data_IF_619046379677
#
_entry.id   IF_619046379677
#
_cell.length_a   1.000
_cell.length_b   1.000
_cell.length_c   1.000
_cell.angle_alpha   90.00
_cell.angle_beta   90.00
_cell.angle_gamma   90.00
#
_symmetry.space_group_name_H-M   'P 1'
#
loop_
_entity.id
_entity.type
_entity.pdbx_description
1 polymer ?
#
# COMPACT_ATOMS: atom_id res chain seq x y z
N UNK A 1 -29.93 -23.62 46.25
CA UNK A 1 -28.76 -24.00 45.20
C UNK A 1 -29.35 -24.46 43.48
N UNK A 2 -30.28 -25.04 43.31
CA UNK A 2 -30.29 -25.27 41.75
C UNK A 2 -31.06 -24.15 40.99
N UNK A 3 -31.51 -23.10 41.74
CA UNK A 3 -31.46 -21.45 40.84
C UNK A 3 -30.19 -21.16 40.79
N UNK A 4 -29.02 -20.92 41.32
CA UNK A 4 -27.87 -20.51 41.37
C UNK A 4 -26.70 -20.99 40.40
N UNK A 5 -27.24 -22.54 39.51
CA UNK A 5 -26.72 -23.72 38.53
C UNK A 5 -27.00 -23.18 37.51
N UNK A 6 -28.37 -22.37 37.58
CA UNK A 6 -29.04 -22.33 36.25
C UNK A 6 -28.51 -20.80 35.74
N UNK A 7 -28.17 -19.79 37.13
CA UNK A 7 -27.52 -18.78 36.61
C UNK A 7 -26.51 -18.76 36.06
N UNK A 8 -25.55 -19.48 36.65
CA UNK A 8 -23.89 -19.68 36.10
C UNK A 8 -23.74 -19.63 34.97
N UNK A 9 -24.77 -21.08 34.42
CA UNK A 9 -24.73 -21.74 32.58
C UNK A 9 -25.63 -20.48 31.94
N UNK A 10 -26.21 -19.34 32.43
CA UNK A 10 -26.60 -18.20 31.34
C UNK A 10 -25.46 -17.69 31.16
N UNK A 11 -24.50 -17.23 31.83
CA UNK A 11 -23.40 -16.67 31.77
C UNK A 11 -22.39 -17.15 30.92
N UNK A 12 -22.23 -18.28 30.19
CA UNK A 12 -21.01 -19.24 29.44
C UNK A 12 -22.07 -18.98 28.05
N UNK A 13 -23.12 -18.20 27.62
CA UNK A 13 -23.35 -18.16 26.37
C UNK A 13 -23.45 -17.35 25.77
N UNK A 14 -22.87 -16.29 26.13
CA UNK A 14 -22.65 -15.07 25.81
C UNK A 14 -20.92 -14.43 25.53
N UNK A 15 -20.55 -15.91 25.12
CA UNK A 15 -19.48 -15.67 23.90
C UNK A 15 -19.65 -15.97 22.86
N UNK A 16 -19.88 -14.95 22.35
CA UNK A 16 -20.57 -14.30 20.69
C UNK A 16 -18.76 -13.71 20.33
N UNK A 17 -17.75 -14.58 20.18
CA UNK A 17 -16.85 -14.34 19.23
C UNK A 17 -17.09 -13.66 18.17
N UNK A 18 -17.79 -12.24 18.38
CA UNK A 18 -17.55 -11.11 17.30
C UNK A 18 -15.96 -11.43 16.27
N UNK A 19 -15.64 -12.06 15.36
CA UNK A 19 -14.37 -11.87 14.65
C UNK A 19 -14.81 -10.00 14.72
N UNK A 20 -14.04 -9.67 14.96
CA UNK A 20 -13.91 -7.75 14.94
C UNK A 20 -13.26 -8.04 13.42
N UNK A 21 -14.15 -7.76 12.36
CA UNK A 21 -13.91 -7.69 11.07
C UNK A 21 -13.20 -6.16 11.23
N UNK A 22 -12.17 -6.01 10.26
CA UNK A 22 -11.52 -4.68 10.21
C UNK A 22 -12.45 -4.02 9.14
N UNK A 23 -12.29 -2.70 9.44
CA UNK A 23 -12.58 -1.60 8.89
C UNK A 23 -11.96 -1.73 7.67
N UNK A 24 -12.03 -1.21 6.65
CA UNK A 24 -11.62 -1.55 5.43
C UNK A 24 -12.07 -0.69 3.88
N UNK A 25 -10.91 0.10 3.39
CA UNK A 25 -10.66 0.55 2.23
C UNK A 25 -9.70 0.08 1.12
N UNK A 26 -9.56 0.83 -0.30
CA UNK A 26 -8.09 0.78 -1.20
C UNK A 26 -7.37 2.09 -1.27
N UNK A 27 -6.24 1.59 -1.53
CA UNK A 27 -5.80 2.65 -2.16
C UNK A 27 -5.81 2.66 -3.62
N UNK A 28 -6.10 3.82 -4.54
CA UNK A 28 -5.72 3.79 -5.98
C UNK A 28 -4.68 4.12 -6.61
N UNK A 29 -3.90 3.63 -7.10
CA UNK A 29 -2.53 3.82 -7.79
C UNK A 29 -2.37 3.86 -8.98
N UNK A 30 -3.49 4.64 -10.17
CA UNK A 30 -3.57 4.57 -11.29
C UNK A 30 -3.38 6.00 -11.83
N UNK A 31 -3.09 6.36 -12.47
CA UNK A 31 -2.59 8.27 -13.58
C UNK A 31 -4.26 8.23 -13.37
N UNK A 32 -4.58 7.55 -14.79
CA UNK A 32 -6.00 7.70 -15.38
C UNK A 32 -7.28 7.27 -13.73
N UNK A 33 -7.94 8.33 -13.26
CA UNK A 33 -9.01 7.74 -12.71
C UNK A 33 -10.15 7.32 -13.81
N UNK A 34 -10.22 5.52 -13.28
CA UNK A 34 -11.26 5.37 -14.55
C UNK A 34 -11.57 3.92 -13.14
N UNK A 35 -13.27 3.48 -13.39
CA UNK A 35 -13.32 2.48 -12.27
C UNK A 35 -14.30 1.91 -13.65
N UNK A 36 -13.77 0.78 -13.73
CA UNK A 36 -14.63 -0.51 -14.12
C UNK A 36 -15.75 -1.14 -13.12
N UNK A 37 -16.80 -1.82 -13.40
CA UNK A 37 -18.19 -2.65 -13.10
C UNK A 37 -17.35 -3.64 -12.22
N UNK A 38 -16.45 -4.24 -11.52
CA UNK A 38 -15.90 -5.07 -10.64
C UNK A 38 -15.07 -4.41 -9.19
N UNK A 39 -14.49 -3.20 -10.65
CA UNK A 39 -13.93 -2.12 -8.93
C UNK A 39 -14.89 -1.29 -8.44
N UNK A 40 -15.59 -0.67 -8.96
CA UNK A 40 -16.94 -0.12 -8.21
C UNK A 40 -17.36 -0.69 -7.54
N UNK A 41 -18.10 -2.36 -7.83
CA UNK A 41 -18.81 -3.11 -6.81
C UNK A 41 -18.07 -3.35 -5.70
N UNK A 42 -16.69 -3.59 -5.80
CA UNK A 42 -16.07 -4.19 -4.65
C UNK A 42 -15.71 -2.88 -3.63
N UNK A 43 -15.50 -1.45 -4.76
CA UNK A 43 -15.44 -0.10 -3.32
C UNK A 43 -16.73 0.10 -3.03
N UNK A 44 -18.13 -0.37 -3.58
CA UNK A 44 -19.24 0.27 -3.26
C UNK A 44 -19.49 -0.23 -1.60
N UNK A 45 -18.67 -1.56 -1.20
CA UNK A 45 -19.15 -2.64 -0.26
C UNK A 45 -17.45 -2.25 1.22
N UNK A 46 -16.72 -1.69 0.54
CA UNK A 46 -15.62 -0.85 1.71
C UNK A 46 -16.58 -0.29 2.76
N UNK A 47 -15.83 -0.43 3.87
CA UNK A 47 -16.80 -0.25 5.05
C UNK A 47 -16.13 1.15 5.08
N UNK A 48 -15.05 1.27 4.83
CA UNK A 48 -14.48 3.04 5.42
C UNK A 48 -14.90 3.99 3.74
N UNK A 49 -15.57 5.01 4.22
CA UNK A 49 -15.96 5.98 3.06
C UNK A 49 -15.21 6.66 2.71
N UNK A 50 -13.81 6.43 2.44
CA UNK A 50 -12.84 6.90 1.84
C UNK A 50 -12.20 6.14 0.99
N UNK A 51 -11.30 6.87 0.39
CA UNK A 51 -11.20 5.93 -1.31
C UNK A 51 -9.37 6.72 -1.42
N UNK A 52 -8.25 6.13 -1.11
CA UNK A 52 -7.08 6.79 -0.93
C UNK A 52 -6.64 7.10 -2.57
N UNK A 53 -6.00 7.85 -3.14
CA UNK A 53 -6.47 8.12 -4.23
C UNK A 53 -4.95 8.82 -4.66
N UNK A 54 -4.25 8.23 -5.49
CA UNK A 54 -2.53 8.89 -5.57
C UNK A 54 -2.91 9.59 -7.18
N UNK A 55 -2.70 11.05 -6.54
CA UNK A 55 -3.37 12.25 -7.60
C UNK A 55 -1.74 12.82 -8.79
N UNK A 56 -0.57 12.48 -7.30
CA UNK A 56 0.94 12.82 -8.34
C UNK A 56 2.39 12.21 -7.59
N UNK A 57 3.06 11.93 -8.61
CA UNK A 57 4.32 12.16 -7.96
C UNK A 57 5.09 13.22 -7.79
N UNK A 58 6.13 13.71 -6.95
CA UNK A 58 7.18 14.30 -6.86
C UNK A 58 8.45 13.69 -6.76
N UNK A 59 9.36 14.81 -7.59
CA UNK A 59 11.07 14.26 -8.37
C UNK A 59 11.17 15.52 -8.23
N UNK A 60 12.47 15.24 -7.99
CA UNK A 60 14.06 16.53 -8.34
C UNK A 60 15.09 15.85 -9.61
N UNK A 61 14.07 16.82 -10.97
CA UNK A 61 15.24 15.83 -11.60
C UNK A 61 16.00 17.30 -12.32
N UNK A 62 17.24 17.53 -12.00
CA UNK A 62 18.00 18.19 -12.63
C UNK A 62 18.20 19.21 -11.56
N UNK A 63 17.80 19.50 -10.44
CA UNK A 63 18.16 20.79 -9.30
C UNK A 63 16.50 21.12 -9.58
N UNK A 64 15.55 20.56 -10.11
CA UNK A 64 13.97 21.35 -10.39
C UNK A 64 12.93 20.27 -9.97
N UNK A 65 12.18 21.04 -9.00
CA UNK A 65 11.10 20.06 -9.12
C UNK A 65 9.73 19.98 -9.51
N UNK A 66 9.58 18.29 -10.02
CA UNK A 66 8.90 18.13 -11.06
C UNK A 66 7.71 17.14 -11.14
N UNK A 67 6.56 17.26 -10.65
CA UNK A 67 5.35 16.64 -11.14
C UNK A 67 4.75 15.30 -11.77
N UNK A 68 5.48 14.51 -11.58
CA UNK A 68 5.23 12.99 -12.46
C UNK A 68 4.23 12.23 -12.60
N UNK A 69 3.62 12.31 -13.82
CA UNK A 69 2.52 11.06 -13.52
C UNK A 69 1.17 11.86 -13.05
N UNK A 70 0.77 13.28 -13.13
CA UNK A 70 -0.76 14.00 -12.89
C UNK A 70 -1.41 13.19 -13.55
N UNK A 71 -2.66 13.12 -12.27
CA UNK A 71 -4.10 12.09 -12.39
C UNK A 71 -5.07 12.51 -13.79
N UNK A 72 -5.49 12.23 -14.24
CA UNK A 72 -6.38 11.90 -15.18
C UNK A 72 -7.70 11.76 -14.87
N UNK A 73 -9.06 12.78 -15.22
CA UNK A 73 -10.26 11.72 -15.11
C UNK A 73 -10.48 11.55 -16.52
N UNK A 74 -11.55 10.11 -16.19
CA UNK A 74 -12.27 9.57 -17.11
C UNK A 74 -14.06 9.70 -16.49
N UNK A 75 -14.77 9.85 -17.62
CA UNK A 75 -16.26 9.67 -16.93
C UNK A 75 -16.63 8.71 -16.37
N UNK A 76 -15.87 7.30 -16.54
CA UNK A 76 -16.60 5.92 -15.74
C UNK A 76 -15.67 6.51 -14.37
N UNK A 77 -14.96 7.68 -13.51
CA UNK A 77 -14.58 7.32 -12.65
C UNK A 77 -15.99 8.19 -11.84
N UNK A 78 -16.91 7.20 -10.87
CA UNK A 78 -17.91 7.76 -10.58
C UNK A 78 -18.09 6.44 -9.04
N UNK A 79 -17.80 7.26 -7.75
CA UNK A 79 -17.68 6.38 -7.12
C UNK A 79 -18.77 7.70 -5.13
N UNK A 80 -18.84 7.53 -4.49
CA UNK A 80 -19.76 8.24 -3.18
C UNK A 80 -19.01 7.90 -2.25
N UNK A 81 -17.72 7.40 -2.08
CA UNK A 81 -16.53 7.54 -1.78
C UNK A 81 -16.08 9.00 -1.35
N UNK A 82 -15.82 9.68 -0.16
CA UNK A 82 -14.54 10.87 -0.61
C UNK A 82 -13.22 10.59 -0.47
N UNK A 83 -12.37 11.27 -1.62
CA UNK A 83 -11.59 11.21 -1.96
C UNK A 83 -10.59 11.60 -0.94
N UNK A 84 -9.24 10.78 -0.77
CA UNK A 84 -8.24 10.90 0.11
C UNK A 84 -6.97 11.28 -0.86
N UNK A 85 -6.49 12.61 -1.15
CA UNK A 85 -4.97 12.70 -2.13
C UNK A 85 -4.06 12.20 -1.60
N UNK A 86 -3.45 11.20 -2.32
CA UNK A 86 -1.94 10.70 -1.88
C UNK A 86 -1.10 11.37 -3.22
N UNK A 87 0.28 11.85 -2.01
CA UNK A 87 0.66 12.30 -3.33
C UNK A 87 2.29 11.46 -2.62
N UNK A 88 2.86 10.84 -4.25
CA UNK A 88 4.38 10.51 -3.87
C UNK A 88 5.51 11.18 -3.81
N UNK A 89 5.88 11.23 -2.59
CA UNK A 89 7.09 12.42 -3.07
C UNK A 89 8.88 11.04 -3.02
N UNK A 90 9.30 11.37 -4.17
CA UNK A 90 10.72 10.50 -3.80
C UNK A 90 11.40 10.52 -2.56
N UNK A 91 12.52 9.76 -2.11
CA UNK A 91 13.19 10.22 -0.75
C UNK A 91 14.39 11.65 -1.52
N UNK A 92 15.29 11.22 -3.21
CA UNK A 92 16.38 11.97 -3.51
C UNK A 92 15.47 13.41 -3.43
N UNK A 93 14.26 13.94 -3.96
CA UNK A 93 13.18 15.04 -3.47
C UNK A 93 13.72 15.93 -2.49
N UNK A 94 14.25 15.04 -1.22
CA UNK A 94 14.74 15.56 -0.14
C UNK A 94 15.82 16.13 0.11
N UNK A 95 17.05 15.47 -0.60
CA UNK A 95 18.23 15.40 -0.20
C UNK A 95 18.70 17.14 -0.79
N UNK A 96 19.45 17.55 0.30
CA UNK A 96 19.76 18.90 0.41
C UNK A 96 18.60 19.87 -0.18
N UNK A 97 17.90 19.65 0.29
CA UNK A 97 16.45 20.52 -0.03
C UNK A 97 16.83 21.62 1.42
N UNK A 98 16.74 22.89 0.74
CA UNK A 98 16.90 24.57 1.18
C UNK A 98 15.46 24.60 2.29
N UNK A 99 15.42 25.53 3.54
CA UNK A 99 13.82 25.87 3.75
C UNK A 99 13.36 26.56 2.77
N UNK A 100 13.84 27.63 2.29
CA UNK A 100 12.85 28.12 1.12
C UNK A 100 12.37 27.28 -0.15
N UNK A 101 12.97 26.33 -0.44
CA UNK A 101 12.84 24.81 -1.03
C UNK A 101 11.38 23.97 -0.83
N UNK A 102 11.69 23.61 0.73
CA UNK A 102 10.65 23.32 1.39
C UNK A 102 9.30 23.82 0.97
N UNK A 103 9.49 25.11 1.37
CA UNK A 103 7.97 26.29 1.47
C UNK A 103 7.78 25.85 -0.08
N UNK A 104 8.13 26.28 -0.84
CA UNK A 104 7.86 26.17 -2.30
C UNK A 104 7.06 24.97 -2.26
N UNK A 105 7.56 24.23 -2.28
CA UNK A 105 7.26 22.67 -2.53
C UNK A 105 5.88 22.32 -2.00
N UNK A 106 5.71 22.47 -0.59
CA UNK A 106 4.60 22.16 0.43
C UNK A 106 3.29 23.41 -0.54
N UNK A 107 3.66 24.79 -0.99
CA UNK A 107 2.78 25.64 -1.62
C UNK A 107 2.54 24.72 -2.64
N UNK A 108 3.45 24.43 -3.90
CA UNK A 108 3.09 23.36 -5.20
C UNK A 108 2.36 22.01 -4.87
N UNK A 109 2.65 21.70 -3.95
CA UNK A 109 1.55 20.15 -3.70
C UNK A 109 0.38 20.75 -3.15
N UNK A 110 0.42 21.23 -2.67
CA UNK A 110 -0.86 22.05 -1.79
C UNK A 110 -1.76 22.69 -3.20
N UNK A 111 -1.23 23.52 -3.83
CA UNK A 111 -1.78 24.46 -5.61
C UNK A 111 -2.07 23.13 -6.53
N UNK A 112 -1.07 22.13 -6.50
CA UNK A 112 -1.56 21.18 -7.82
C UNK A 112 -2.80 20.42 -7.12
N UNK A 113 -2.92 19.76 -5.82
CA UNK A 113 -3.81 19.19 -5.16
C UNK A 113 -5.24 19.86 -5.51
N UNK A 114 -5.19 21.29 -4.82
CA UNK A 114 -6.42 22.17 -5.25
C UNK A 114 -6.44 22.50 -6.54
N UNK A 115 -6.17 22.58 -7.46
CA UNK A 115 -6.32 22.64 -8.61
C UNK A 115 -7.01 21.23 -9.51
N UNK A 116 -6.73 20.12 -9.30
CA UNK A 116 -7.20 18.56 -9.91
C UNK A 116 -8.36 18.28 -9.27
N UNK A 117 -8.27 18.61 -7.30
CA UNK A 117 -9.51 18.63 -7.08
C UNK A 117 -10.76 18.97 -7.70
N UNK A 118 -10.49 20.64 -8.01
CA UNK A 118 -11.69 21.97 -8.84
C UNK A 118 -11.82 20.89 -10.01
N UNK A 119 -10.72 20.83 -11.12
CA UNK A 119 -11.00 20.60 -11.90
C UNK A 119 -11.90 19.49 -12.60
N UNK A 120 -11.58 18.26 -11.62
CA UNK A 120 -12.47 17.20 -11.48
C UNK A 120 -13.10 17.09 -11.08
N UNK A 121 -14.21 17.93 -10.14
CA UNK A 121 -15.25 18.16 -9.29
C UNK A 121 -15.00 16.87 -7.89
N UNK A 122 -13.78 16.58 -7.68
CA UNK A 122 -13.91 15.42 -7.09
C UNK A 122 -14.30 16.04 -5.20
N UNK A 123 -15.13 14.93 -4.67
CA UNK A 123 -15.37 15.02 -3.41
C UNK A 123 -14.53 14.90 -2.56
N UNK A 124 -13.66 15.54 -1.67
CA UNK A 124 -12.43 15.56 -1.23
C UNK A 124 -12.78 15.05 0.19
N UNK A 125 -11.72 14.62 1.23
CA UNK A 125 -11.74 14.30 2.74
C UNK A 125 -10.90 15.57 3.29
N UNK A 126 -10.94 15.58 4.51
CA UNK A 126 -10.00 16.91 4.81
C UNK A 126 -8.83 16.31 5.57
N UNK A 127 -8.13 15.58 4.62
CA UNK A 127 -6.71 14.61 4.51
C UNK A 127 -5.92 14.72 3.02
N UNK A 128 -4.80 15.29 3.63
CA UNK A 128 -3.51 14.92 2.56
C UNK A 128 -2.35 14.09 2.88
N UNK A 129 -2.58 13.10 2.32
CA UNK A 129 -1.74 11.84 2.74
C UNK A 129 0.07 11.78 1.82
N UNK A 130 0.71 11.83 2.39
CA UNK A 130 2.56 11.83 1.76
C UNK A 130 2.83 10.53 1.89
N UNK A 131 3.41 10.27 0.17
CA UNK A 131 3.76 8.29 0.66
C UNK A 131 5.64 9.27 0.34
N UNK A 132 6.12 9.02 1.61
CA UNK A 132 7.81 9.25 1.17
C UNK A 132 8.42 7.85 2.01
N UNK A 133 9.41 7.40 1.41
CA UNK A 133 10.28 6.35 1.80
C UNK A 133 11.04 7.47 2.59
N UNK A 134 11.27 8.26 3.35
CA UNK A 134 12.24 9.17 4.10
C UNK A 134 13.64 8.08 5.02
N UNK A 135 14.57 8.38 5.35
CA UNK A 135 15.62 8.18 5.58
C UNK A 135 16.38 8.54 6.68
N UNK A 136 17.35 8.37 7.32
CA UNK A 136 17.89 8.92 8.57
C UNK A 136 18.45 10.34 7.50
N UNK A 137 18.83 10.56 6.59
CA UNK A 137 19.55 11.58 5.83
C UNK A 137 18.50 12.29 5.38
N UNK A 138 17.44 12.52 5.58
CA UNK A 138 16.22 13.30 4.98
C UNK A 138 15.03 13.30 5.64
N UNK A 139 14.73 12.56 6.68
CA UNK A 139 13.89 12.58 7.81
C UNK A 139 13.81 13.83 8.34
N UNK A 140 14.83 15.03 8.76
CA UNK A 140 14.55 16.38 9.40
C UNK A 140 13.65 17.18 8.62
N UNK A 141 14.34 17.18 7.10
CA UNK A 141 14.01 18.20 5.68
C UNK A 141 12.28 17.31 5.81
N UNK A 142 12.39 16.02 5.65
CA UNK A 142 10.42 15.54 5.16
C UNK A 142 9.76 16.17 6.40
N UNK A 143 10.53 16.25 7.39
CA UNK A 143 9.70 16.68 9.10
C UNK A 143 9.22 17.73 8.93
N UNK A 144 9.97 18.92 8.23
CA UNK A 144 9.69 20.20 8.26
C UNK A 144 8.78 20.58 7.25
N UNK A 145 9.03 19.71 5.87
CA UNK A 145 7.85 19.66 4.84
C UNK A 145 6.84 19.36 5.42
N UNK A 146 6.69 18.13 6.05
CA UNK A 146 5.10 17.96 6.61
C UNK A 146 4.51 18.85 7.43
N UNK A 147 5.15 19.33 8.09
CA UNK A 147 4.58 20.76 9.47
C UNK A 147 4.30 21.99 8.25
N UNK A 148 5.30 22.46 7.23
CA UNK A 148 4.53 22.99 6.54
C UNK A 148 3.74 23.38 5.87
N UNK A 149 3.07 21.65 4.58
CA UNK A 149 2.43 21.21 4.18
C UNK A 149 1.31 21.14 4.98
N UNK A 150 0.76 21.11 6.54
CA UNK A 150 -0.21 20.66 7.58
C UNK A 150 -0.65 22.49 7.76
N UNK A 151 0.18 23.53 8.00
CA UNK A 151 0.19 25.33 8.12
C UNK A 151 -0.18 25.96 6.81
N UNK A 152 0.18 25.43 5.68
CA UNK A 152 -0.54 26.21 4.46
C UNK A 152 -2.13 25.72 3.80
N UNK A 153 -1.90 24.58 3.86
CA UNK A 153 -2.74 23.36 3.32
C UNK A 153 -4.63 23.74 4.48
N UNK A 154 -3.67 23.79 5.52
CA UNK A 154 -4.94 23.62 6.52
C UNK A 154 -5.79 22.27 6.89
N UNK A 155 -5.15 21.27 6.37
CA UNK A 155 -5.64 20.22 6.44
C UNK A 155 -4.92 19.19 6.86
N UNK A 156 -5.50 17.67 7.58
CA UNK A 156 -4.78 16.77 7.88
C UNK A 156 -4.18 16.31 7.44
N UNK A 157 -2.41 16.31 7.98
CA UNK A 157 -0.84 15.72 7.08
C UNK A 157 -0.95 14.52 7.58
N UNK A 158 -1.11 13.30 7.07
CA UNK A 158 -0.61 11.91 7.51
C UNK A 158 0.74 11.16 6.51
N UNK A 159 1.28 10.06 6.63
CA UNK A 159 1.81 9.91 5.77
C UNK A 159 1.74 7.98 6.25
N UNK A 160 2.59 7.62 4.66
CA UNK A 160 3.14 5.95 5.01
C UNK A 160 3.85 6.19 6.13
N UNK A 161 4.38 4.82 6.10
CA UNK A 161 4.94 4.41 7.63
C UNK A 161 5.82 2.92 7.08
N UNK A 162 6.92 2.89 6.65
CA UNK A 162 7.81 1.34 6.22
C UNK A 162 8.08 0.56 7.38
N UNK A 163 7.99 -0.83 7.05
CA UNK A 163 8.33 -1.83 8.48
C UNK A 163 9.26 -0.52 8.76
N UNK A 164 10.66 -0.72 8.02
CA UNK A 164 11.93 -0.25 8.87
C UNK A 164 12.12 0.94 9.42
N UNK A 165 11.21 1.87 9.22
CA UNK A 165 11.28 2.89 10.08
C UNK A 165 10.35 3.12 11.52
N UNK A 166 9.66 1.81 11.92
CA UNK A 166 9.67 1.21 12.72
C UNK A 166 10.36 0.96 13.39
N UNK A 167 11.18 -0.10 12.93
CA UNK A 167 12.17 -0.84 14.02
C UNK A 167 13.05 -0.15 13.85
N UNK A 168 13.77 0.81 13.30
CA UNK A 168 14.72 1.54 13.14
C UNK A 168 14.65 3.10 13.67
N UNK A 169 13.48 3.02 14.51
CA UNK A 169 12.41 4.69 14.74
C UNK A 169 13.36 5.51 15.12
N UNK A 170 14.48 5.13 16.12
CA UNK A 170 15.72 6.06 16.79
C UNK A 170 16.83 6.81 16.05
N UNK A 171 16.84 6.27 14.74
CA UNK A 171 17.58 6.56 13.52
C UNK A 171 16.62 7.44 12.49
N UNK A 172 15.66 6.87 11.93
CA UNK A 172 14.77 7.27 11.12
C UNK A 172 13.54 8.16 11.76
N UNK A 173 13.49 8.49 13.08
CA UNK A 173 12.61 9.17 13.98
C UNK A 173 10.96 9.13 13.58
N UNK A 174 10.03 10.10 14.64
CA UNK A 174 8.90 9.43 14.48
C UNK A 174 8.11 10.83 13.74
N UNK A 175 7.68 10.85 12.44
CA UNK A 175 7.18 11.89 11.83
C UNK A 175 6.15 12.49 12.73
N UNK A 176 6.07 14.11 12.35
CA UNK A 176 5.06 15.09 13.00
C UNK A 176 3.71 14.98 12.92
N UNK A 177 3.28 13.84 12.78
CA UNK A 177 1.51 13.53 12.02
C UNK A 177 1.07 13.18 13.31
N UNK A 178 -0.50 13.22 12.98
CA UNK A 178 -1.54 12.49 14.24
C UNK A 178 -1.65 11.09 13.92
N UNK A 179 -1.54 10.83 12.53
CA UNK A 179 -1.77 9.65 12.05
C UNK A 179 -1.02 9.04 10.78
N UNK A 180 -0.41 7.71 11.05
CA UNK A 180 0.29 7.16 9.92
C UNK A 180 -0.62 5.88 9.16
N UNK A 181 0.05 5.52 8.44
CA UNK A 181 -0.48 4.74 7.47
C UNK A 181 0.68 3.41 7.27
N UNK A 182 0.50 2.42 8.14
CA UNK A 182 1.62 0.97 8.02
C UNK A 182 1.58 0.20 7.23
N UNK A 183 2.31 0.10 6.20
CA UNK A 183 2.74 -0.17 5.27
C UNK A 183 3.09 -1.43 5.20
N UNK A 184 2.66 -2.69 4.96
CA UNK A 184 2.83 -4.08 5.62
C UNK A 184 3.40 -5.09 4.59
N UNK A 185 3.89 -4.48 3.80
CA UNK A 185 4.39 -5.37 1.92
C UNK A 185 5.96 -4.82 1.65
N UNK A 186 6.34 -5.00 0.62
CA UNK A 186 7.34 -5.02 0.31
C UNK A 186 8.40 -5.10 1.24
N UNK A 187 8.74 -6.52 1.80
CA UNK A 187 9.37 -6.36 2.77
C UNK A 187 10.61 -7.03 2.64
N UNK A 188 11.16 -6.93 0.88
CA UNK A 188 12.22 -7.08 0.37
C UNK A 188 12.75 -6.91 -0.87
N UNK A 189 13.82 -6.67 -1.54
CA UNK A 189 13.86 -6.41 -2.65
C UNK A 189 13.56 -7.93 -3.83
N UNK A 190 12.77 -7.63 -4.76
CA UNK A 190 12.16 -8.30 -5.14
C UNK A 190 13.41 -9.27 -6.64
N UNK A 191 14.47 -7.74 -6.78
CA UNK A 191 15.70 -8.08 -7.22
C UNK A 191 17.27 -8.63 -6.58
N UNK A 192 16.80 -9.01 -5.57
CA UNK A 192 18.35 -9.42 -4.66
C UNK A 192 18.05 -10.88 -3.72
N UNK A 193 17.06 -10.90 -3.60
CA UNK A 193 16.40 -12.29 -2.97
C UNK A 193 15.65 -12.95 -3.47
N UNK A 194 15.87 -14.24 -4.18
CA UNK A 194 15.14 -15.50 -5.38
C UNK A 194 14.49 -16.06 -4.63
N UNK A 195 14.86 -16.26 -3.05
CA UNK A 195 14.04 -17.55 -2.37
C UNK A 195 12.49 -16.62 -1.42
N UNK A 196 12.60 -15.21 -1.29
CA UNK A 196 11.69 -15.13 -0.22
C UNK A 196 10.85 -14.33 -0.97
N UNK A 197 9.21 -14.17 -0.83
CA UNK A 197 8.48 -13.57 -1.32
C UNK A 197 8.49 -11.97 -0.88
N UNK A 198 8.83 -11.19 -2.02
CA UNK A 198 9.35 -9.75 -1.85
C UNK A 198 7.83 -8.87 -1.22
N UNK A 199 6.78 -9.17 -1.45
CA UNK A 199 6.01 -8.67 -1.42
C UNK A 199 5.60 -8.61 -0.04
N UNK A 200 5.49 -9.68 0.61
CA UNK A 200 5.31 -9.74 2.03
C UNK A 200 5.98 -11.21 2.61
N UNK A 201 7.27 -11.40 3.29
CA UNK A 201 7.47 -12.47 3.85
C UNK A 201 7.05 -11.85 5.78
N UNK A 202 5.87 -12.60 6.00
CA UNK A 202 5.31 -12.56 7.25
C UNK A 202 6.16 -12.74 8.68
N UNK A 203 7.46 -13.38 8.76
CA UNK A 203 8.61 -13.23 9.70
C UNK A 203 9.10 -12.08 9.83
N UNK A 204 9.73 -11.45 8.49
CA UNK A 204 10.17 -10.27 8.60
C UNK A 204 9.50 -9.18 9.32
N UNK A 205 8.18 -9.38 8.84
CA UNK A 205 7.01 -8.26 9.23
C UNK A 205 7.20 -8.02 11.01
N UNK A 206 6.76 -9.38 11.04
CA UNK A 206 6.42 -9.56 12.80
C UNK A 206 7.85 -9.46 13.57
N UNK A 207 9.42 -9.42 13.07
CA UNK A 207 10.27 -9.03 13.59
C UNK A 207 10.49 -7.39 13.72
N UNK A 208 9.96 -6.56 12.79
CA UNK A 208 10.46 -5.71 12.49
C UNK A 208 9.13 -4.99 13.21
N UNK A 209 8.19 -5.32 13.28
CA UNK A 209 6.68 -4.78 14.30
C UNK A 209 7.01 -5.68 15.85
N UNK A 210 7.81 -6.11 16.25
CA UNK A 210 7.80 -6.62 17.49
C UNK A 210 7.38 -5.53 18.50
N UNK A 211 7.67 -4.69 18.58
CA UNK A 211 7.66 -3.46 19.59
C UNK A 211 6.57 -2.48 18.81
N UNK A 212 5.54 -2.77 17.86
CA UNK A 212 5.02 -1.59 17.48
C UNK A 212 4.11 -1.21 18.43
N UNK A 213 3.43 -1.89 19.41
CA UNK A 213 2.78 -1.09 20.65
C UNK A 213 3.73 0.28 21.51
N UNK A 214 4.93 -0.25 21.08
CA UNK A 214 6.07 1.49 21.77
C UNK A 214 6.41 2.23 20.73
N UNK A 215 5.42 2.30 19.45
CA UNK A 215 5.53 3.60 19.02
C UNK A 215 4.72 4.86 19.51
N UNK A 216 5.13 5.97 19.03
CA UNK A 216 4.41 7.24 19.65
C UNK A 216 3.32 7.09 19.46
N UNK A 217 3.40 7.12 17.83
CA UNK A 217 2.05 7.60 17.03
C UNK A 217 0.78 6.38 17.50
N UNK A 218 -0.19 6.76 17.97
CA UNK A 218 -1.13 5.40 18.10
C UNK A 218 -1.88 5.51 16.82
N UNK A 219 -2.63 6.62 16.24
CA UNK A 219 -3.60 6.37 15.28
C UNK A 219 -3.20 5.55 14.21
N UNK A 220 -2.72 4.43 14.10
CA UNK A 220 -2.19 3.42 12.93
C UNK A 220 -3.30 3.27 11.84
N UNK A 221 -3.54 3.47 10.91
CA UNK A 221 -3.94 1.88 9.99
C UNK A 221 -3.28 1.29 9.16
N UNK A 222 -3.56 0.41 8.64
CA UNK A 222 -2.50 -0.44 8.35
C UNK A 222 -2.89 -1.35 6.55
N UNK A 223 -1.86 -0.77 6.00
CA UNK A 223 -1.72 -1.38 4.45
C UNK A 223 -1.63 -2.43 3.83
N UNK A 224 -2.31 -3.38 3.67
CA UNK A 224 -2.12 -4.73 3.25
C UNK A 224 -1.98 -4.67 1.98
N UNK A 225 -1.19 -6.08 1.02
CA UNK A 225 -0.98 -6.26 -0.18
C UNK A 225 -2.17 -7.30 -0.40
N UNK A 226 -2.76 -7.16 -2.08
CA UNK A 226 -3.48 -8.03 -2.58
C UNK A 226 -2.95 -8.37 -3.89
N UNK A 227 -1.74 -7.06 -4.09
CA UNK A 227 -0.97 -7.45 -5.88
C UNK A 227 -0.15 -8.68 -5.50
N UNK A 228 -0.12 -8.60 -7.40
CA UNK A 228 0.64 -10.36 -7.51
C UNK A 228 1.70 -9.78 -8.30
N UNK A 229 2.82 -9.86 -8.67
CA UNK A 229 4.13 -10.07 -10.00
C UNK A 229 4.46 -11.08 -10.03
N UNK A 230 5.09 -11.49 -11.54
CA UNK A 230 5.84 -12.34 -11.94
C UNK A 230 7.35 -11.42 -11.90
N UNK A 231 8.43 -12.46 -11.64
CA UNK A 231 10.17 -11.96 -11.74
C UNK A 231 9.87 -13.20 -12.95
N UNK A 232 10.47 -12.08 -13.96
CA UNK A 232 11.39 -12.87 -15.48
C UNK A 232 12.51 -13.09 -14.84
N UNK A 233 13.68 -13.50 -15.21
CA UNK A 233 14.94 -14.12 -15.04
C UNK A 233 15.69 -14.53 -16.45
N UNK A 234 16.24 -13.41 -17.09
CA UNK A 234 17.10 -14.07 -18.62
C UNK A 234 18.19 -14.85 -18.10
N UNK A 235 19.06 -14.91 -18.84
CA UNK A 235 20.15 -16.14 -19.38
C UNK A 235 21.13 -15.48 -18.68
N UNK A 236 21.14 -14.00 -18.00
CA UNK A 236 22.47 -13.56 -17.82
C UNK A 236 22.04 -13.05 -16.20
N UNK A 237 20.56 -13.58 -15.63
CA UNK A 237 20.67 -13.58 -14.92
C UNK A 237 19.80 -11.93 -14.73
N UNK A 238 19.84 -11.47 -15.60
CA UNK A 238 19.08 -10.16 -15.12
C UNK A 238 17.25 -10.33 -15.01
N UNK A 239 16.82 -9.47 -14.16
CA UNK A 239 15.18 -9.48 -13.92
C UNK A 239 14.53 -8.57 -14.29
N UNK A 240 13.31 -8.55 -14.47
CA UNK A 240 11.83 -7.87 -15.27
C UNK A 240 10.55 -8.30 -14.22
N UNK A 241 10.05 -7.04 -13.98
CA UNK A 241 8.71 -7.05 -12.99
C UNK A 241 8.00 -7.70 -13.99
N UNK A 242 6.93 -8.21 -14.04
CA UNK A 242 5.62 -8.16 -14.78
C UNK A 242 4.51 -8.00 -13.92
N UNK A 243 3.60 -6.86 -13.44
CA UNK A 243 2.54 -7.16 -12.77
C UNK A 243 1.65 -7.43 -12.80
N UNK A 244 0.76 -8.13 -11.65
CA UNK A 244 -0.72 -8.67 -12.15
C UNK A 244 -0.57 -9.97 -12.76
N UNK A 245 1.22 -10.81 -12.63
CA UNK A 245 0.57 -12.38 -12.73
C UNK A 245 0.23 -12.92 -11.82
N UNK A 246 -0.54 -13.68 -11.60
CA UNK A 246 -0.63 -14.97 -10.45
C UNK A 246 -0.21 -16.28 -11.36
N UNK A 247 -0.23 -17.48 -10.46
CA UNK A 247 0.09 -18.69 -10.09
C UNK A 247 -1.05 -19.50 -11.60
N UNK A 248 -2.17 -18.62 -12.14
CA UNK A 248 -2.88 -19.63 -13.04
C UNK A 248 -2.37 -19.02 -13.97
N UNK A 249 -1.52 -18.27 -14.14
CA UNK A 249 -0.95 -17.38 -15.55
C UNK A 249 0.02 -18.03 -15.86
N UNK A 250 0.51 -19.15 -15.03
CA UNK A 250 1.82 -20.04 -15.92
C UNK A 250 0.96 -21.57 -16.12
N UNK A 251 -0.53 -21.39 -16.24
CA UNK A 251 -0.85 -22.91 -17.11
C UNK A 251 -0.74 -22.55 -18.37
N UNK A 252 0.68 -22.49 -19.19
CA UNK A 252 0.78 -22.99 -20.60
C UNK A 252 1.22 -23.80 -20.74
N UNK A 253 0.83 -24.40 -22.35
CA UNK A 253 1.89 -25.73 -22.24
C UNK A 253 3.14 -25.79 -23.21
N UNK A 254 3.48 -24.12 -23.65
CA UNK A 254 4.94 -23.99 -23.79
C UNK A 254 5.83 -23.55 -22.60
N UNK A 255 5.08 -23.52 -21.02
CA UNK A 255 6.15 -23.51 -19.85
C UNK A 255 6.62 -25.05 -19.26
N UNK A 256 7.73 -25.23 -18.86
CA UNK A 256 7.78 -26.28 -18.05
C UNK A 256 7.74 -25.62 -16.44
N UNK A 257 6.94 -26.77 -16.37
CA UNK A 257 6.80 -26.32 -14.11
C UNK A 257 8.13 -26.34 -13.96
N UNK A 258 9.01 -25.97 -12.93
CA UNK A 258 10.06 -26.35 -11.99
C UNK A 258 9.43 -26.51 -10.41
N UNK A 259 8.05 -25.44 -9.98
CA UNK A 259 7.51 -25.35 -8.92
C UNK A 259 6.11 -24.85 -9.18
N UNK A 260 5.38 -24.79 -8.04
CA UNK A 260 3.89 -24.33 -8.12
C UNK A 260 4.01 -23.01 -8.79
N UNK A 261 5.54 -22.32 -8.24
CA UNK A 261 5.28 -20.48 -8.43
C UNK A 261 6.29 -20.59 -9.45
N UNK A 262 7.07 -21.56 -10.22
CA UNK A 262 7.75 -21.11 -10.83
C UNK A 262 7.71 -22.07 -12.06
N UNK A 263 8.28 -21.35 -13.62
CA UNK A 263 8.09 -22.00 -14.23
C UNK A 263 9.52 -21.98 -15.59
N UNK A 264 9.76 -22.65 -16.55
CA UNK A 264 10.39 -22.41 -17.45
C UNK A 264 10.22 -22.03 -18.80
N UNK A 265 10.66 -20.88 -19.78
CA UNK A 265 9.78 -20.86 -20.94
C UNK A 265 10.50 -22.15 -22.07
N UNK A 266 10.03 -23.20 -22.81
CA UNK A 266 10.49 -23.84 -23.64
C UNK A 266 9.84 -23.37 -25.19
N UNK A 267 9.23 -22.15 -25.24
CA UNK A 267 9.29 -21.73 -26.89
C UNK A 267 9.55 -20.56 -26.33
N UNK A 268 9.92 -19.25 -27.53
CA UNK A 268 10.38 -18.37 -27.80
C UNK A 268 8.74 -17.74 -28.17
N UNK A 269 8.29 -16.60 -27.41
CA UNK A 269 7.15 -16.17 -28.02
C UNK A 269 6.85 -14.60 -26.78
N UNK A 270 5.69 -13.79 -27.55
CA UNK A 270 5.11 -13.10 -26.59
C UNK A 270 4.51 -13.58 -25.54
N UNK A 271 4.61 -13.17 -24.03
CA UNK A 271 4.00 -14.04 -23.14
C UNK A 271 3.86 -12.60 -22.25
N UNK A 272 2.34 -12.10 -21.70
CA UNK A 272 2.29 -11.48 -20.65
C UNK A 272 2.21 -9.85 -21.71
N UNK A 273 2.02 -9.72 -22.64
CA UNK A 273 2.92 -8.30 -23.24
C UNK A 273 3.85 -8.31 -23.65
N UNK A 274 5.17 -9.26 -23.55
CA UNK A 274 6.27 -8.87 -23.76
C UNK A 274 7.18 -10.07 -24.29
N UNK A 275 7.71 -9.96 -25.21
CA UNK A 275 8.70 -10.98 -25.88
C UNK A 275 9.77 -11.57 -25.02
N UNK A 276 9.34 -13.05 -24.73
CA UNK A 276 10.71 -13.84 -24.00
C UNK A 276 10.78 -15.54 -25.02
N UNK A 277 12.17 -15.46 -24.53
CA UNK A 277 12.71 -16.07 -25.07
C UNK A 277 12.82 -17.84 -24.56
N UNK A 278 12.98 -19.04 -24.91
CA UNK A 278 12.76 -20.22 -24.48
C UNK A 278 14.33 -19.94 -23.06
N UNK A 279 14.06 -20.89 -22.31
CA UNK A 279 14.92 -20.88 -20.78
C UNK A 279 14.89 -19.67 -20.24
N UNK A 280 13.90 -18.78 -20.47
CA UNK A 280 13.85 -17.36 -18.98
C UNK A 280 12.54 -18.18 -18.37
N UNK A 281 13.27 -17.69 -16.68
CA UNK A 281 12.65 -18.46 -15.48
C UNK A 281 11.56 -17.01 -15.30
N UNK A 282 10.09 -17.75 -14.64
CA UNK A 282 9.15 -16.80 -14.62
C UNK A 282 9.13 -17.25 -12.81
N UNK A 283 9.52 -16.53 -11.87
CA UNK A 283 8.95 -17.02 -11.05
C UNK A 283 7.37 -15.33 -9.96
N UNK A 284 6.77 -16.48 -9.42
CA UNK A 284 5.52 -15.45 -9.43
C UNK A 284 5.49 -15.37 -8.32
N UNK A 285 5.30 -14.16 -7.25
CA UNK A 285 4.92 -13.79 -5.71
C UNK A 285 3.65 -12.97 -6.14
N UNK A 286 2.56 -13.57 -4.79
CA UNK A 286 1.21 -13.50 -5.32
C UNK A 286 1.18 -13.50 -3.36
N UNK A 287 -0.03 -12.90 -2.73
CA UNK A 287 0.05 -13.39 -1.40
C UNK A 287 -1.37 -14.30 -1.04
N UNK A 288 -1.19 -15.11 0.05
CA UNK A 288 -2.45 -16.22 0.53
C UNK A 288 -3.24 -15.07 1.54
N UNK A 289 -4.53 -15.33 1.68
CA UNK A 289 -5.83 -15.17 2.31
C UNK A 289 -5.25 -15.58 4.06
N UNK A 290 -4.46 -16.96 3.56
CA UNK A 290 -4.23 -17.05 5.00
C UNK A 290 -2.83 -16.17 5.63
N UNK A 291 -1.70 -15.87 4.97
CA UNK A 291 -1.31 -14.71 4.84
C UNK A 291 -1.52 -13.43 5.62
N UNK A 292 -2.32 -12.73 5.19
CA UNK A 292 -3.05 -11.63 5.79
C UNK A 292 -3.62 -12.01 6.49
N UNK A 293 -4.38 -13.12 6.88
CA UNK A 293 -5.03 -13.65 8.66
C UNK A 293 -4.13 -13.54 9.26
N UNK A 294 -3.01 -14.48 8.79
CA UNK A 294 -2.02 -14.35 10.07
C UNK A 294 -0.88 -12.73 10.30
N UNK A 295 -0.80 -11.83 9.40
CA UNK A 295 -0.87 -10.25 9.92
C UNK A 295 -2.00 -9.83 10.37
N UNK A 296 -2.78 -9.76 9.78
CA UNK A 296 -4.04 -9.44 11.19
C UNK A 296 -3.78 -9.64 12.87
N UNK A 297 -3.97 -11.09 12.67
CA UNK A 297 -3.96 -11.94 14.24
C UNK A 297 -2.89 -10.99 14.88
N UNK A 298 -1.71 -11.30 13.99
CA UNK A 298 -0.27 -10.26 14.38
C UNK A 298 -0.63 -8.88 15.26
N UNK A 299 -1.21 -8.62 13.85
CA UNK A 299 -1.61 -6.72 14.97
C UNK A 299 -2.49 -6.47 15.62
N UNK A 300 -3.60 -7.21 15.33
CA UNK A 300 -4.65 -6.99 16.74
C UNK A 300 -4.39 -7.10 17.80
N UNK A 301 -3.50 -7.59 18.56
CA UNK A 301 -2.47 -7.92 19.73
C UNK A 301 -2.00 -7.00 20.08
N UNK A 302 -1.20 -6.32 18.97
CA UNK A 302 -0.49 -5.29 19.22
C UNK A 302 -0.85 -3.90 19.06
N UNK A 303 -2.37 -3.67 18.51
CA UNK A 303 -2.76 -2.20 18.18
C UNK A 303 -4.09 -2.23 17.92
N UNK A 304 -4.75 -1.74 19.11
CA UNK A 304 -6.05 -2.21 19.57
C UNK A 304 -7.06 -1.32 18.48
N UNK A 305 -6.82 -0.70 17.47
CA UNK A 305 -7.85 -1.01 16.97
C UNK A 305 -7.25 -0.06 15.39
N UNK A 306 -7.17 -0.74 14.19
CA UNK A 306 -7.21 -0.39 13.02
C UNK A 306 -8.17 -0.03 11.91
N UNK A 307 -8.00 0.63 11.06
CA UNK A 307 -8.64 0.29 9.53
C UNK A 307 -7.56 -0.41 8.35
N UNK A 308 -7.97 -0.96 7.51
CA UNK A 308 -7.37 -1.83 6.57
C UNK A 308 -7.14 -1.23 5.56
N UNK A 309 -6.32 -0.77 4.78
CA UNK A 309 -6.18 -0.13 3.67
C UNK A 309 -5.46 -1.28 2.48
N UNK A 310 -6.43 -1.83 1.36
CA UNK A 310 -5.66 -2.64 0.59
C UNK A 310 -5.00 -2.15 -0.54
N UNK A 311 -3.67 -2.45 -0.59
CA UNK A 311 -2.43 -2.01 -2.20
C UNK A 311 -2.93 -3.10 -3.19
N UNK A 312 -4.00 -3.17 -4.01
CA UNK A 312 -4.97 -1.95 -4.61
C UNK A 312 -6.31 -2.51 -5.15
N UNK A 313 -7.32 -1.16 -5.71
CA UNK A 313 -8.02 -1.30 -6.37
C UNK A 313 -7.88 -1.40 -7.67
N UNK A 314 -7.83 -2.78 -8.26
CA UNK A 314 -7.58 -3.14 -9.44
C UNK A 314 -8.64 -4.37 -9.72
N UNK A 315 -9.33 -4.45 -10.79
CA UNK A 315 -9.82 -5.53 -11.32
C UNK A 315 -9.35 -6.99 -10.83
N UNK A 316 -7.42 -6.84 -11.33
CA UNK A 316 -6.99 -7.88 -11.48
C UNK A 316 -6.84 -8.99 -10.11
N UNK A 317 -7.13 -8.15 -8.98
CA UNK A 317 -6.38 -8.06 -7.37
C UNK A 317 -7.96 -8.47 -6.81
N UNK A 318 -8.92 -7.47 -7.16
CA UNK A 318 -10.18 -7.79 -5.90
C UNK A 318 -11.13 -8.59 -6.22
N UNK A 319 -11.16 -9.03 -6.78
CA UNK A 319 -12.70 -10.29 -7.72
C UNK A 319 -11.30 -11.33 -6.74
N UNK A 320 -13.06 -11.99 -6.32
CA UNK A 320 -13.03 -13.02 -5.39
C UNK A 320 -12.30 -12.96 -4.01
N UNK A 321 -11.62 -11.53 -4.14
CA UNK A 321 -10.50 -11.51 -2.57
C UNK A 321 -11.69 -11.66 -1.28
N UNK A 322 -11.22 -12.32 -0.62
CA UNK A 322 -11.64 -12.27 0.77
C UNK A 322 -11.29 -10.55 1.71
N UNK A 323 -12.09 -9.51 2.15
CA UNK A 323 -11.59 -8.34 2.25
C UNK A 323 -11.80 -8.32 4.25
N UNK A 324 -12.58 -9.90 5.09
CA UNK A 324 -12.71 -9.54 5.88
C UNK A 324 -11.76 -10.30 6.95
N UNK A 325 -10.93 -9.91 7.18
CA UNK A 325 -10.10 -9.72 8.27
C UNK A 325 -10.04 -9.82 9.68
#
# INVERSE_FOLDING_TARGET
MKILKIVFFLFLIVSCNKKNDHSYTFYYWKTKLSLDQKEKKVLDKATVPYLYTRFFDVDKVEGKFQPIAVITKDKSFQTNKQIVPTVFITNRTLLNISQDEIKFLAEKINQLVQKKTTEYHLNINNEIQIDCDWTAGTRDDYFKFLKELKKISGKQITCTLRLHQVKDKAQTGIPPVEKVYLMCYSTSSPLENADINSILDVNTLKSYLSNIEDYPIKKIAVALPIYSWGIVTNHLGKHKLINALSKEDLNNPNFQKISENKIEIEKDGFYFGNYLNKGFKIKIEEISDEQLQTVVNFLEKKIPQFDIIYYQLDSKFVVNQNFNF
#
